data_IF_764294930068
#
_entry.id   IF_764294930068
#
_cell.length_a   1.000
_cell.length_b   1.000
_cell.length_c   1.000
_cell.angle_alpha   90.00
_cell.angle_beta   90.00
_cell.angle_gamma   90.00
#
_symmetry.space_group_name_H-M   'P 1'
#
loop_
_entity.id
_entity.type
_entity.pdbx_description
1 polymer ?
#
# COMPACT_ATOMS: atom_id res chain seq x y z
N UNK A 1 23.47 73.68 5.14
CA UNK A 1 22.35 74.29 6.19
C UNK A 1 21.54 73.48 5.21
N UNK A 2 21.06 72.87 6.35
CA UNK A 2 21.09 72.54 7.84
C UNK A 2 20.39 71.02 8.06
N UNK A 3 20.86 70.28 9.37
CA UNK A 3 20.01 69.46 10.24
C UNK A 3 19.52 68.46 9.32
N UNK A 4 19.30 67.22 10.44
CA UNK A 4 19.58 66.45 11.68
C UNK A 4 19.43 65.42 11.76
N UNK A 5 19.37 64.33 12.53
CA UNK A 5 19.36 63.07 12.55
C UNK A 5 17.55 62.46 12.98
N UNK A 6 17.27 61.45 12.40
CA UNK A 6 16.99 60.14 14.06
C UNK A 6 16.71 58.81 13.44
N UNK A 7 17.89 57.60 13.70
CA UNK A 7 17.91 56.38 13.78
C UNK A 7 16.45 55.77 14.89
N UNK A 8 16.33 55.22 14.39
CA UNK A 8 15.16 54.38 15.14
C UNK A 8 15.73 52.62 14.88
N UNK A 9 16.43 52.50 15.35
CA UNK A 9 16.49 51.22 15.77
C UNK A 9 15.42 50.53 16.68
N UNK A 10 14.62 49.53 15.92
CA UNK A 10 13.33 48.60 17.03
C UNK A 10 14.26 47.22 17.07
N UNK A 11 14.84 46.93 18.59
CA UNK A 11 15.28 45.63 18.47
C UNK A 11 13.72 45.15 19.25
N UNK A 12 13.56 44.40 18.90
CA UNK A 12 12.30 43.65 19.32
C UNK A 12 12.81 41.92 19.97
N UNK A 13 12.70 42.36 21.50
CA UNK A 13 13.66 41.11 22.34
C UNK A 13 13.21 39.75 22.06
N UNK A 14 13.74 38.71 22.17
CA UNK A 14 13.26 37.49 22.54
C UNK A 14 12.67 37.51 23.37
N UNK A 15 11.38 36.57 23.94
CA UNK A 15 10.96 36.50 24.63
C UNK A 15 10.79 34.93 24.74
N UNK A 16 12.11 33.96 25.10
CA UNK A 16 11.59 32.49 25.25
C UNK A 16 10.49 32.75 26.18
N UNK A 17 9.25 31.96 25.95
CA UNK A 17 8.33 31.16 26.25
C UNK A 17 8.32 29.79 25.83
N UNK A 18 8.95 29.05 27.03
CA UNK A 18 9.54 27.85 27.28
C UNK A 18 8.25 27.42 27.59
N UNK A 19 7.12 27.57 27.42
CA UNK A 19 5.53 26.43 27.62
C UNK A 19 5.38 24.97 26.84
N UNK A 20 6.49 23.83 27.66
CA UNK A 20 6.44 22.65 27.44
C UNK A 20 5.15 22.05 27.98
N UNK A 21 3.75 22.52 26.25
CA UNK A 21 2.32 22.21 26.70
C UNK A 21 3.19 20.54 25.60
N UNK A 22 3.14 19.58 26.35
CA UNK A 22 3.10 17.87 25.79
C UNK A 22 1.93 18.00 25.89
N UNK A 23 1.31 18.34 24.80
CA UNK A 23 -0.13 17.48 23.98
C UNK A 23 0.36 16.33 23.82
N UNK A 24 -0.38 15.21 24.28
CA UNK A 24 -0.20 13.97 23.70
C UNK A 24 -0.94 14.38 22.25
N UNK A 25 -0.31 14.09 21.01
CA UNK A 25 -1.58 13.60 19.92
C UNK A 25 -1.95 12.65 20.67
N UNK A 26 -3.28 12.51 20.70
CA UNK A 26 -3.91 12.20 20.79
C UNK A 26 -4.42 11.40 19.41
N UNK A 27 -3.49 10.16 19.33
CA UNK A 27 -4.12 9.03 18.67
C UNK A 27 -5.19 8.81 18.91
N UNK A 28 -6.43 9.74 17.99
CA UNK A 28 -7.63 8.31 17.91
C UNK A 28 -6.98 7.04 17.57
N UNK A 29 -7.92 6.43 18.68
CA UNK A 29 -7.86 5.08 18.71
C UNK A 29 -8.49 4.37 17.40
N UNK A 30 -7.15 4.02 16.72
CA UNK A 30 -7.34 3.87 15.47
C UNK A 30 -8.25 2.54 15.60
N UNK A 31 -9.51 2.55 15.47
CA UNK A 31 -10.55 0.92 16.31
C UNK A 31 -10.41 -0.15 14.72
N UNK A 32 -9.44 0.05 14.11
CA UNK A 32 -9.17 -1.01 13.13
C UNK A 32 -7.48 -1.47 13.25
N UNK A 33 -7.11 -2.69 12.48
CA UNK A 33 -5.66 -3.09 12.30
C UNK A 33 -4.91 -2.02 11.76
N UNK A 34 -3.95 -2.33 12.06
CA UNK A 34 -2.75 -1.62 11.19
C UNK A 34 -2.38 -2.76 10.25
N UNK A 35 -1.85 -4.48 10.62
CA UNK A 35 -1.56 -5.17 9.71
C UNK A 35 -2.68 -5.57 8.64
N UNK A 36 -1.96 -5.58 7.51
CA UNK A 36 -3.69 -6.17 6.05
C UNK A 36 -3.35 -7.39 6.93
N UNK A 37 -4.91 -8.27 6.46
CA UNK A 37 -4.79 -9.21 6.55
C UNK A 37 -3.92 -10.60 5.81
N UNK A 38 -3.43 -9.96 4.32
CA UNK A 38 -2.54 -10.52 3.60
C UNK A 38 -1.45 -11.18 4.80
N UNK A 39 -0.88 -9.78 5.08
CA UNK A 39 0.40 -9.84 6.39
C UNK A 39 0.06 -10.72 7.42
N UNK A 40 -1.48 -10.95 7.75
CA UNK A 40 -1.46 -11.82 8.83
C UNK A 40 -1.71 -13.36 8.12
N UNK A 41 -2.26 -13.30 6.97
CA UNK A 41 -1.95 -15.14 6.25
C UNK A 41 -1.12 -15.49 6.62
N UNK A 42 -0.26 -14.31 6.17
CA UNK A 42 1.42 -14.78 5.50
C UNK A 42 2.27 -15.21 6.75
N UNK A 43 1.99 -14.45 8.14
CA UNK A 43 2.67 -14.62 9.18
C UNK A 43 2.09 -16.22 9.69
N UNK A 44 0.66 -16.77 9.95
CA UNK A 44 -0.43 -17.64 10.18
C UNK A 44 0.46 -19.05 9.84
N UNK A 45 0.92 -18.43 8.02
CA UNK A 45 1.46 -19.56 7.22
C UNK A 45 2.87 -20.19 7.71
N UNK A 46 3.74 -19.13 7.91
CA UNK A 46 5.04 -18.95 8.73
C UNK A 46 4.68 -19.71 10.03
N UNK A 47 4.11 -19.45 10.99
CA UNK A 47 3.93 -20.56 12.43
C UNK A 47 3.43 -21.37 12.16
N UNK A 48 2.53 -21.52 11.25
CA UNK A 48 1.83 -23.21 11.14
C UNK A 48 3.16 -24.18 10.18
N UNK A 49 3.87 -23.95 9.29
CA UNK A 49 4.90 -24.52 8.86
C UNK A 49 5.73 -24.99 9.61
N UNK A 50 6.48 -23.76 10.57
CA UNK A 50 7.50 -24.11 11.69
C UNK A 50 6.80 -25.02 13.11
N UNK A 51 5.54 -24.79 12.88
CA UNK A 51 4.88 -26.14 13.78
C UNK A 51 4.95 -27.31 13.67
N UNK A 52 4.33 -27.98 12.58
CA UNK A 52 3.80 -28.98 11.55
C UNK A 52 4.66 -29.72 10.96
N UNK A 53 5.83 -28.74 10.19
CA UNK A 53 6.55 -29.01 9.15
C UNK A 53 5.79 -29.44 7.86
N UNK A 54 4.44 -29.25 7.67
CA UNK A 54 3.31 -29.70 6.86
C UNK A 54 2.78 -28.43 5.84
N UNK A 55 3.05 -28.48 4.78
CA UNK A 55 2.34 -27.41 3.38
C UNK A 55 0.77 -27.55 3.45
N UNK A 56 0.33 -28.72 3.72
CA UNK A 56 -0.81 -29.02 3.87
C UNK A 56 -1.83 -28.53 5.30
N UNK A 57 -2.34 -27.28 5.23
CA UNK A 57 -3.18 -26.88 6.43
C UNK A 57 -4.45 -26.09 5.30
N UNK A 58 -5.11 -25.96 6.40
CA UNK A 58 -6.45 -25.05 6.20
C UNK A 58 -6.77 -23.88 6.80
N UNK A 59 -7.13 -22.84 6.56
CA UNK A 59 -7.26 -21.85 7.09
C UNK A 59 -8.68 -21.73 7.16
N UNK A 60 -9.19 -21.08 8.02
CA UNK A 60 -10.76 -20.40 8.56
C UNK A 60 -10.92 -19.27 8.45
N UNK A 61 -11.94 -19.01 9.12
CA UNK A 61 -12.50 -17.05 9.47
C UNK A 61 -10.97 -16.16 10.16
N UNK A 62 -11.15 -14.99 9.54
CA UNK A 62 -9.87 -14.48 10.48
C UNK A 62 -11.03 -13.63 10.79
N UNK A 63 -10.62 -13.30 12.23
CA UNK A 63 -11.04 -12.18 12.88
C UNK A 63 -10.41 -11.27 13.69
N UNK A 64 -10.49 -10.32 13.54
CA UNK A 64 -9.80 -9.13 14.45
C UNK A 64 -10.38 -8.73 16.05
N UNK A 65 -9.82 -8.62 17.17
CA UNK A 65 -10.65 -8.05 18.37
C UNK A 65 -9.74 -6.68 18.48
N UNK A 66 -10.59 -5.46 18.22
CA UNK A 66 -10.36 -4.34 18.61
C UNK A 66 -9.62 -3.76 20.13
N UNK A 67 -10.30 -4.53 21.14
CA UNK A 67 -9.64 -4.41 22.62
C UNK A 67 -8.33 -5.06 23.09
N UNK A 68 -7.94 -5.75 22.40
CA UNK A 68 -6.77 -5.81 22.70
C UNK A 68 -5.70 -5.94 21.19
N UNK A 69 -6.22 -5.34 20.50
CA UNK A 69 -5.70 -5.67 18.93
C UNK A 69 -4.87 -6.98 18.51
N UNK A 70 -5.61 -7.63 18.90
CA UNK A 70 -5.30 -9.49 18.20
C UNK A 70 -6.35 -9.97 16.98
N UNK A 71 -5.32 -10.32 16.08
CA UNK A 71 -5.85 -11.22 15.41
C UNK A 71 -6.24 -12.59 15.50
N UNK A 72 -7.25 -13.48 15.47
CA UNK A 72 -7.42 -14.74 15.40
C UNK A 72 -7.64 -15.46 14.50
N UNK A 73 -7.10 -16.50 13.80
CA UNK A 73 -6.83 -16.72 13.07
C UNK A 73 -7.28 -18.56 13.24
N UNK A 74 -8.30 -19.79 13.18
CA UNK A 74 -8.09 -20.59 13.57
C UNK A 74 -7.26 -21.64 12.41
N UNK A 75 -6.55 -22.72 12.70
CA UNK A 75 -5.92 -23.04 11.56
C UNK A 75 -5.93 -24.76 12.03
N UNK A 76 -6.57 -25.47 10.76
CA UNK A 76 -6.54 -26.66 10.78
C UNK A 76 -5.02 -27.44 9.97
N UNK A 77 -4.41 -28.06 10.87
CA UNK A 77 -3.18 -28.73 9.69
C UNK A 77 -2.84 -30.26 10.24
N UNK A 78 -2.14 -30.97 9.45
CA UNK A 78 -1.45 -31.89 9.26
C UNK A 78 -0.36 -32.18 10.48
N UNK A 79 -0.03 -32.84 11.26
CA UNK A 79 0.87 -33.17 12.26
C UNK A 79 1.79 -34.46 11.96
N UNK A 80 3.11 -34.51 11.45
CA UNK A 80 3.29 -36.38 11.68
C UNK A 80 2.82 -36.78 10.59
N UNK A 81 2.18 -38.17 11.04
CA UNK A 81 1.61 -39.54 10.36
C UNK A 81 0.34 -39.22 9.56
N UNK A 82 -0.58 -37.43 9.28
CA UNK A 82 -1.47 -37.42 8.67
C UNK A 82 -2.63 -36.95 9.85
N UNK A 83 -2.49 -36.90 11.30
CA UNK A 83 -3.20 -36.39 12.15
C UNK A 83 -3.26 -35.03 11.88
N UNK A 84 -4.36 -34.71 11.86
CA UNK A 84 -5.11 -33.23 11.73
C UNK A 84 -4.96 -32.89 12.94
N UNK A 85 -4.84 -31.51 13.31
CA UNK A 85 -4.60 -30.60 14.70
C UNK A 85 -5.18 -29.17 14.40
N UNK A 86 -5.97 -29.22 15.20
CA UNK A 86 -7.01 -27.33 15.36
C UNK A 86 -5.76 -26.82 16.24
N UNK A 87 -5.26 -25.93 15.63
CA UNK A 87 -4.53 -24.64 16.34
C UNK A 87 -5.22 -23.45 16.62
N UNK A 88 -5.06 -22.21 17.00
CA UNK A 88 -5.05 -21.07 17.24
C UNK A 88 -4.07 -20.39 17.06
N UNK A 89 -3.99 -19.41 15.39
CA UNK A 89 -2.87 -18.41 15.83
C UNK A 89 -3.41 -17.33 15.83
N UNK A 90 -2.68 -16.49 17.46
CA UNK A 90 -3.17 -15.27 17.90
C UNK A 90 -1.60 -14.28 17.47
N UNK A 91 -2.23 -13.21 16.58
CA UNK A 91 -1.57 -11.92 16.19
C UNK A 91 -1.77 -11.29 16.91
N UNK A 92 -0.79 -10.24 17.90
CA UNK A 92 -1.18 -9.09 18.25
C UNK A 92 -0.43 -7.81 17.93
N UNK A 93 -0.81 -6.85 17.48
CA UNK A 93 -0.24 -5.64 17.05
C UNK A 93 0.42 -4.57 18.35
N UNK A 94 -0.25 -4.79 19.29
CA UNK A 94 -0.13 -4.22 20.71
C UNK A 94 1.37 -4.51 21.18
N UNK A 95 1.46 -5.97 21.09
CA UNK A 95 2.53 -6.55 21.78
C UNK A 95 4.02 -6.98 20.29
N UNK A 96 3.23 -6.84 19.25
CA UNK A 96 4.22 -7.24 17.94
C UNK A 96 4.97 -8.99 18.16
N UNK A 97 4.13 -9.55 18.81
CA UNK A 97 3.93 -11.31 19.01
C UNK A 97 2.95 -11.68 17.81
N UNK A 98 3.34 -12.77 17.46
CA UNK A 98 2.62 -13.87 16.65
C UNK A 98 2.42 -15.46 17.70
N UNK A 99 1.35 -15.63 17.85
CA UNK A 99 2.19 -17.00 19.05
C UNK A 99 0.72 -18.35 17.87
N UNK A 100 1.33 -19.54 17.91
CA UNK A 100 0.46 -20.57 17.73
C UNK A 100 0.39 -21.58 18.42
N UNK A 101 -1.18 -21.48 19.26
CA UNK A 101 -1.70 -22.50 19.94
C UNK A 101 -2.59 -23.84 19.57
N UNK A 102 -2.20 -24.81 20.53
CA UNK A 102 -2.94 -26.15 20.20
C UNK A 102 -3.80 -26.41 21.71
N UNK A 103 -5.06 -25.78 21.37
CA UNK A 103 -5.67 -25.85 22.85
C UNK A 103 -6.03 -27.54 22.73
N UNK A 104 -6.16 -27.47 24.36
CA UNK A 104 -6.73 -26.83 25.41
C UNK A 104 -5.46 -25.65 26.09
N UNK A 105 -4.19 -26.36 25.65
CA UNK A 105 -2.88 -25.45 26.07
C UNK A 105 -2.77 -23.85 26.51
N UNK A 106 -2.24 -23.81 27.62
CA UNK A 106 -2.01 -22.41 27.81
C UNK A 106 -0.81 -21.64 27.17
N UNK A 107 -0.07 -22.46 26.38
CA UNK A 107 1.13 -21.67 25.88
C UNK A 107 1.28 -21.94 24.61
N UNK A 108 1.95 -21.23 24.01
CA UNK A 108 2.46 -21.05 22.53
C UNK A 108 3.59 -22.29 21.68
N UNK A 109 2.91 -23.09 21.32
CA UNK A 109 3.60 -24.34 20.37
C UNK A 109 4.81 -23.41 19.42
N UNK A 110 4.64 -22.39 18.95
CA UNK A 110 5.67 -21.50 17.97
C UNK A 110 5.22 -20.30 18.59
N UNK A 111 5.71 -19.33 18.61
CA UNK A 111 6.17 -18.03 18.29
C UNK A 111 7.16 -17.35 18.01
N UNK A 112 6.69 -16.22 16.66
CA UNK A 112 7.40 -14.80 15.76
C UNK A 112 7.44 -13.84 16.28
N UNK A 113 8.61 -13.20 16.26
CA UNK A 113 8.51 -11.72 16.75
C UNK A 113 8.04 -10.82 15.07
N UNK A 114 7.09 -10.18 15.63
CA UNK A 114 6.69 -9.14 13.93
C UNK A 114 6.98 -7.91 14.45
N UNK A 115 7.68 -7.46 15.65
CA UNK A 115 7.53 -5.76 15.95
C UNK A 115 7.96 -5.06 14.53
N UNK A 116 8.81 -5.06 13.75
CA UNK A 116 9.19 -4.71 12.71
C UNK A 116 8.07 -4.59 11.67
N UNK A 117 7.34 -5.43 11.76
CA UNK A 117 5.99 -5.66 10.50
C UNK A 117 5.07 -4.43 10.85
N UNK A 118 4.80 -4.75 12.53
CA UNK A 118 3.42 -3.87 13.05
C UNK A 118 4.26 -2.72 12.70
N UNK A 119 5.98 -1.89 13.10
CA UNK A 119 6.14 -0.46 13.13
C UNK A 119 5.94 -0.38 12.18
N UNK A 120 6.39 -1.05 10.79
CA UNK A 120 6.09 -0.86 9.67
C UNK A 120 5.10 -0.55 8.70
N UNK A 121 4.02 -1.36 9.47
CA UNK A 121 2.77 -0.92 8.71
C UNK A 121 2.26 0.41 9.38
N UNK A 122 2.30 0.95 10.42
CA UNK A 122 2.15 1.81 11.08
C UNK A 122 2.63 3.18 10.71
N UNK A 123 4.12 3.02 10.42
CA UNK A 123 5.11 3.95 9.61
C UNK A 123 4.11 4.49 8.05
N UNK A 124 3.37 3.12 7.18
CA UNK A 124 3.17 3.16 6.11
C UNK A 124 1.36 3.49 6.18
N UNK A 125 0.78 3.28 6.98
CA UNK A 125 -0.33 4.22 7.32
C UNK A 125 -0.69 5.42 7.56
N UNK A 126 0.32 5.71 8.06
CA UNK A 126 0.58 7.07 8.94
C UNK A 126 0.96 8.10 7.60
N UNK A 127 2.22 7.31 6.65
CA UNK A 127 2.63 7.86 5.60
C UNK A 127 1.29 8.10 4.51
N UNK A 128 0.39 6.89 4.44
CA UNK A 128 -0.81 6.90 3.73
C UNK A 128 -1.55 8.25 4.08
N UNK A 129 -2.32 8.45 5.43
CA UNK A 129 -2.98 9.50 5.71
C UNK A 129 -1.87 10.70 5.34
N UNK A 130 -0.62 10.88 5.73
CA UNK A 130 0.04 11.85 5.25
C UNK A 130 -0.28 12.27 3.57
N UNK A 131 -0.24 11.46 2.54
CA UNK A 131 -0.42 11.68 1.57
C UNK A 131 -2.05 11.87 0.80
N UNK A 132 -2.92 11.65 1.72
CA UNK A 132 -4.37 12.26 1.77
C UNK A 132 -4.58 13.58 1.95
N UNK A 133 -3.51 13.80 3.21
CA UNK A 133 -4.19 15.69 3.98
C UNK A 133 -2.64 16.05 3.48
N UNK A 134 -2.05 15.77 2.62
CA UNK A 134 -0.54 16.45 1.88
C UNK A 134 -0.12 15.78 0.69
N UNK A 135 -1.59 15.85 -0.19
CA UNK A 135 -1.28 15.38 -1.70
C UNK A 135 0.25 16.25 -2.17
N UNK A 136 0.99 15.05 -2.89
CA UNK A 136 2.06 15.13 -4.33
C UNK A 136 1.20 16.05 -5.50
N UNK A 137 1.91 16.62 -6.03
CA UNK A 137 1.19 17.92 -6.78
C UNK A 137 0.95 17.11 -8.12
N UNK A 138 -0.05 17.46 -8.93
CA UNK A 138 -0.23 17.22 -10.59
C UNK A 138 -0.05 15.24 -10.20
N UNK A 139 -1.47 14.61 -9.69
CA UNK A 139 -1.12 13.16 -9.68
C UNK A 139 -1.43 12.64 -11.19
N UNK A 140 -2.24 13.92 -11.90
CA UNK A 140 -2.50 13.31 -13.26
C UNK A 140 -1.33 12.80 -14.29
N UNK A 141 -0.52 14.16 -14.25
CA UNK A 141 0.68 14.07 -14.45
C UNK A 141 1.98 13.04 -14.16
N UNK A 142 1.82 12.74 -13.02
CA UNK A 142 2.49 11.40 -12.24
C UNK A 142 2.10 10.39 -13.10
N UNK A 143 0.64 10.32 -12.62
CA UNK A 143 -0.29 8.85 -13.31
C UNK A 143 0.20 8.85 -15.25
N UNK A 144 0.30 10.11 -15.84
CA UNK A 144 0.78 9.82 -17.22
C UNK A 144 1.88 9.31 -17.40
N UNK A 145 3.28 10.19 -16.38
CA UNK A 145 4.23 9.25 -16.46
C UNK A 145 4.84 7.94 -16.19
N UNK A 146 4.16 7.65 -15.04
CA UNK A 146 4.00 6.04 -15.04
C UNK A 146 3.06 5.36 -15.98
N UNK A 147 2.51 5.36 -16.59
CA UNK A 147 1.94 4.66 -17.34
C UNK A 147 2.87 4.55 -18.81
N UNK A 148 3.08 5.64 -19.24
CA UNK A 148 4.23 5.86 -20.31
C UNK A 148 5.59 5.00 -20.20
N UNK A 149 6.10 5.20 -18.65
CA UNK A 149 7.03 4.10 -18.68
C UNK A 149 6.84 2.81 -18.21
N UNK A 150 5.79 2.46 -17.81
CA UNK A 150 5.44 0.66 -17.83
C UNK A 150 5.09 0.39 -18.97
N UNK A 151 4.18 1.16 -20.09
CA UNK A 151 3.68 0.82 -21.26
C UNK A 151 4.55 0.82 -22.10
N UNK A 152 5.72 1.10 -21.84
CA UNK A 152 7.16 1.61 -23.14
C UNK A 152 6.98 0.59 -24.02
N UNK A 153 7.36 0.13 -25.34
CA UNK A 153 7.14 -0.93 -26.19
C UNK A 153 8.83 -1.55 -25.75
N UNK A 154 10.04 -0.67 -25.51
CA UNK A 154 10.99 -0.63 -25.41
C UNK A 154 11.42 -1.38 -24.08
N UNK A 155 10.69 -1.37 -23.14
CA UNK A 155 10.99 -2.17 -21.73
C UNK A 155 10.15 -3.29 -21.65
N UNK A 156 8.89 -3.29 -22.20
CA UNK A 156 7.82 -4.17 -22.26
C UNK A 156 8.52 -5.20 -23.11
N UNK A 157 8.92 -6.45 -23.11
CA UNK A 157 9.05 -7.34 -23.66
C UNK A 157 7.75 -7.97 -24.22
N UNK A 158 6.45 -7.30 -24.34
CA UNK A 158 5.74 -7.25 -24.92
C UNK A 158 6.06 -7.18 -26.47
N UNK A 159 6.11 -8.98 -27.12
CA UNK A 159 6.18 -8.80 -28.19
C UNK A 159 5.01 -8.79 -28.86
N UNK A 160 5.21 -8.00 -30.20
CA UNK A 160 3.64 -7.52 -31.39
C UNK A 160 2.95 -8.92 -31.59
N UNK A 161 2.37 -9.54 -30.58
CA UNK A 161 1.04 -10.25 -30.68
C UNK A 161 -0.15 -8.92 -30.82
N UNK A 162 -0.78 -9.12 -31.98
CA UNK A 162 -1.91 -8.10 -32.57
C UNK A 162 -2.83 -7.65 -32.16
N UNK A 163 -3.33 -7.83 -30.86
CA UNK A 163 -4.17 -7.94 -29.44
C UNK A 163 -3.65 -6.29 -28.93
N UNK A 164 -4.15 -5.23 -28.99
CA UNK A 164 -4.06 -4.18 -28.08
C UNK A 164 -4.78 -4.41 -27.01
N UNK A 165 -4.38 -4.42 -25.89
CA UNK A 165 -4.53 -4.27 -24.52
C UNK A 165 -5.61 -2.99 -23.95
N UNK A 166 -6.61 -3.25 -23.46
CA UNK A 166 -7.58 -1.95 -23.28
C UNK A 166 -7.67 -1.75 -21.69
N UNK A 167 -6.47 -0.95 -21.65
CA UNK A 167 -6.19 -0.37 -20.06
C UNK A 167 -7.27 1.06 -19.86
N UNK A 168 -7.87 0.11 -19.00
CA UNK A 168 -8.89 0.89 -17.92
C UNK A 168 -8.28 1.73 -16.55
N UNK A 169 -8.26 3.30 -16.91
CA UNK A 169 -7.37 3.68 -15.66
C UNK A 169 -8.11 4.54 -14.32
N UNK A 170 -7.81 3.86 -13.28
CA UNK A 170 -8.06 4.68 -12.03
C UNK A 170 -7.20 4.85 -11.34
N UNK A 171 -7.30 6.46 -10.89
CA UNK A 171 -6.16 6.81 -9.85
C UNK A 171 -7.10 7.08 -8.79
N UNK A 172 -6.45 6.52 -7.29
CA UNK A 172 -6.87 7.22 -6.01
C UNK A 172 -6.66 8.28 -5.81
N UNK A 173 -7.72 8.93 -5.06
CA UNK A 173 -7.32 10.73 -4.57
C UNK A 173 -7.80 10.83 -3.56
N UNK A 174 -6.85 11.96 -2.46
CA UNK A 174 -7.29 12.26 -1.42
C UNK A 174 -8.95 12.27 -1.29
N UNK A 175 -9.87 12.82 -2.21
CA UNK A 175 -11.35 13.57 -1.90
C UNK A 175 -11.71 12.44 -2.71
N UNK A 176 -11.29 11.35 -3.09
CA UNK A 176 -12.30 9.94 -3.33
C UNK A 176 -12.48 8.55 -3.47
N UNK A 177 -12.54 8.05 -2.01
CA UNK A 177 -12.36 6.61 -2.16
C UNK A 177 -12.59 5.93 -3.38
N UNK A 178 -13.27 6.25 -4.37
CA UNK A 178 -13.67 5.20 -5.30
C UNK A 178 -12.56 5.61 -6.56
N UNK A 179 -11.47 6.57 -6.27
CA UNK A 179 -10.66 6.66 -7.26
C UNK A 179 -11.48 7.87 -7.98
N UNK A 180 -10.59 8.70 -9.49
CA UNK A 180 -10.80 9.31 -10.16
C UNK A 180 -10.06 9.02 -11.75
N UNK A 181 -10.84 9.21 -12.95
CA UNK A 181 -10.58 8.88 -13.97
C UNK A 181 -9.34 9.42 -14.28
N UNK A 182 -8.41 9.33 -15.69
CA UNK A 182 -7.22 10.13 -15.98
C UNK A 182 -8.20 11.60 -16.81
N UNK A 183 -7.79 12.75 -16.43
CA UNK A 183 -8.22 13.80 -17.50
C UNK A 183 -8.01 13.57 -18.57
N UNK A 184 -9.66 14.00 -19.99
CA UNK A 184 -9.31 14.38 -20.89
C UNK A 184 -8.19 14.37 -21.87
N UNK A 185 -7.74 15.25 -21.14
CA UNK A 185 -5.88 16.01 -21.62
C UNK A 185 -5.01 14.89 -22.01
N UNK A 186 -4.50 14.32 -20.69
CA UNK A 186 -3.92 13.15 -20.56
C UNK A 186 -3.81 12.08 -21.12
N UNK A 187 -5.26 11.13 -21.46
CA UNK A 187 -6.10 10.48 -22.15
C UNK A 187 -5.62 10.79 -23.61
N UNK A 188 -5.38 12.24 -24.21
CA UNK A 188 -5.55 12.46 -25.34
C UNK A 188 -3.62 12.55 -25.46
N UNK A 189 -2.74 12.82 -24.56
CA UNK A 189 -1.59 12.93 -25.08
C UNK A 189 -1.54 11.21 -25.13
N UNK A 190 -1.37 10.76 -24.12
CA UNK A 190 -1.10 9.20 -23.88
C UNK A 190 -1.35 8.61 -25.42
N UNK A 191 -2.34 8.67 -25.78
CA UNK A 191 -3.07 7.84 -27.17
C UNK A 191 -2.51 8.80 -28.38
N UNK A 192 -1.28 9.75 -28.16
CA UNK A 192 -0.73 10.50 -29.35
C UNK A 192 0.90 9.47 -29.36
N UNK A 193 0.84 8.90 -28.16
CA UNK A 193 1.91 8.24 -28.14
C UNK A 193 1.92 6.87 -28.30
N UNK A 194 0.27 6.41 -28.65
CA UNK A 194 0.11 4.83 -28.98
C UNK A 194 -0.10 4.45 -27.82
N UNK A 195 -0.71 4.83 -26.65
CA UNK A 195 -1.30 4.24 -25.33
C UNK A 195 -2.99 4.55 -25.50
N UNK A 196 -3.39 3.26 -25.78
CA UNK A 196 -4.97 3.37 -25.63
C UNK A 196 -5.47 3.55 -24.23
N UNK A 197 -5.90 4.44 -23.72
CA UNK A 197 -6.73 4.02 -22.15
C UNK A 197 -8.07 4.66 -22.15
N UNK A 198 -8.45 4.25 -21.13
CA UNK A 198 -10.16 4.26 -20.79
C UNK A 198 -10.20 4.50 -19.33
N UNK A 199 -11.60 5.45 -19.27
CA UNK A 199 -12.16 5.79 -17.49
C UNK A 199 -12.37 4.46 -16.95
N UNK A 200 -11.38 4.46 -15.23
CA UNK A 200 -11.43 3.05 -14.72
C UNK A 200 -13.22 3.02 -14.26
N UNK A 201 -14.02 3.79 -14.62
CA UNK A 201 -15.21 3.64 -14.05
C UNK A 201 -15.94 3.15 -14.64
N UNK A 202 -15.69 3.18 -16.28
CA UNK A 202 -16.55 2.31 -17.11
C UNK A 202 -16.05 0.86 -17.07
N UNK A 203 -14.91 0.29 -16.13
CA UNK A 203 -14.24 -1.06 -16.12
C UNK A 203 -15.35 -1.95 -15.74
N UNK A 204 -15.51 -2.86 -16.61
CA UNK A 204 -16.41 -4.20 -16.15
C UNK A 204 -15.30 -5.31 -15.30
N UNK A 205 -15.29 -5.76 -13.96
CA UNK A 205 -14.90 -6.86 -13.71
C UNK A 205 -15.13 -7.91 -14.74
N UNK A 206 -14.00 -9.01 -15.17
CA UNK A 206 -14.34 -10.42 -16.05
C UNK A 206 -14.99 -10.70 -14.57
N UNK A 207 -15.96 -12.08 -15.08
CA UNK A 207 -16.66 -12.64 -14.17
C UNK A 207 -15.77 -13.91 -14.01
N UNK A 208 -16.29 -14.44 -12.81
CA UNK A 208 -15.35 -14.73 -11.49
C UNK A 208 -14.66 -16.82 -12.41
N UNK A 209 -14.98 -16.79 -13.62
CA UNK A 209 -14.53 -18.05 -14.58
C UNK A 209 -13.86 -17.68 -15.56
N UNK A 210 -13.40 -16.54 -15.34
CA UNK A 210 -12.44 -15.42 -17.03
C UNK A 210 -10.95 -15.91 -15.77
N UNK A 211 -10.00 -16.27 -16.77
CA UNK A 211 -9.07 -16.93 -16.72
C UNK A 211 -8.24 -15.78 -17.10
N UNK A 212 -8.51 -14.79 -17.90
CA UNK A 212 -7.62 -13.64 -18.71
C UNK A 212 -8.94 -12.79 -19.26
N UNK A 213 -8.70 -11.29 -19.59
CA UNK A 213 -9.23 -10.57 -20.48
C UNK A 213 -8.38 -9.54 -21.29
N UNK A 214 -8.60 -9.60 -22.27
CA UNK A 214 -8.03 -8.13 -22.95
C UNK A 214 -8.01 -6.58 -22.40
N UNK A 215 -8.81 -6.59 -21.54
CA UNK A 215 -9.65 -5.26 -20.51
C UNK A 215 -8.95 -5.75 -19.05
N UNK A 216 -8.00 -4.58 -19.25
CA UNK A 216 -7.10 -4.77 -17.89
C UNK A 216 -7.37 -3.38 -16.80
N UNK A 217 -7.98 -3.46 -16.01
CA UNK A 217 -7.99 -2.67 -15.05
C UNK A 217 -6.60 -1.78 -14.26
N UNK A 218 -5.95 -0.53 -14.65
CA UNK A 218 -4.73 -0.11 -14.18
C UNK A 218 -5.38 0.33 -13.07
N UNK A 219 -4.45 0.01 -11.39
CA UNK A 219 -5.16 1.18 -10.66
C UNK A 219 -3.68 1.81 -9.93
N UNK A 220 -3.91 3.00 -10.10
CA UNK A 220 -2.43 4.09 -9.46
C UNK A 220 -3.16 4.58 -7.91
N UNK A 221 -2.32 4.21 -6.92
CA UNK A 221 -2.57 4.79 -5.75
C UNK A 221 -1.52 6.08 -5.47
N UNK A 222 -1.99 6.69 -4.46
CA UNK A 222 -1.71 8.33 -3.97
C UNK A 222 -0.09 8.18 -3.78
N UNK A 223 1.05 8.76 -4.25
CA UNK A 223 2.45 8.63 -3.73
C UNK A 223 2.53 9.32 -2.54
N UNK A 224 2.99 8.07 -1.68
CA UNK A 224 3.70 7.66 -0.43
C UNK A 224 4.91 8.86 -0.32
N UNK A 225 4.95 9.97 0.28
CA UNK A 225 6.55 10.60 0.66
C UNK A 225 7.24 9.83 1.58
N UNK A 226 8.64 9.77 0.74
CA UNK A 226 9.73 9.28 1.63
C UNK A 226 10.37 10.33 2.49
N UNK A 227 11.38 9.56 3.41
CA UNK A 227 12.25 10.48 3.54
C UNK A 227 13.43 11.21 3.07
N UNK A 228 13.61 10.53 2.08
CA UNK A 228 14.59 11.04 1.20
C UNK A 228 14.18 12.11 0.12
N UNK A 229 12.75 12.37 0.13
CA UNK A 229 11.97 13.30 -0.52
C UNK A 229 11.16 12.63 -1.84
N UNK A 230 11.99 11.45 -2.28
CA UNK A 230 11.24 10.89 -3.06
C UNK A 230 9.73 10.34 -2.71
N UNK A 231 8.72 9.33 -3.61
CA UNK A 231 7.51 9.10 -3.80
C UNK A 231 7.40 7.48 -3.73
N UNK A 232 6.88 6.74 -2.91
CA UNK A 232 7.12 5.22 -3.32
C UNK A 232 4.92 5.74 -3.43
N UNK A 233 4.79 4.92 -4.68
CA UNK A 233 3.67 5.18 -5.82
C UNK A 233 3.20 3.59 -6.01
N UNK A 234 2.59 3.35 -5.36
CA UNK A 234 1.86 1.93 -5.58
C UNK A 234 1.02 1.61 -7.08
N UNK A 235 1.47 0.83 -7.46
CA UNK A 235 0.32 0.08 -8.63
C UNK A 235 -0.02 -0.79 -9.32
N UNK A 236 -0.72 -1.54 -9.47
CA UNK A 236 -1.08 -2.80 -10.29
C UNK A 236 -2.23 -2.72 -11.29
N UNK A 237 -2.22 -3.92 -12.18
CA UNK A 237 -3.14 -4.15 -13.39
C UNK A 237 -4.13 -5.71 -12.48
N UNK A 238 -5.23 -5.66 -13.14
CA UNK A 238 -5.97 -7.04 -13.24
C UNK A 238 -6.64 -7.13 -14.25
N UNK A 239 -6.39 -8.36 -14.88
CA UNK A 239 -7.33 -8.91 -15.91
C UNK A 239 -7.95 -10.21 -16.10
N UNK A 240 -8.10 -10.63 -14.78
CA UNK A 240 -8.70 -12.24 -14.83
C UNK A 240 -8.16 -12.75 -12.88
N UNK A 241 -8.60 -14.14 -12.91
CA UNK A 241 -7.64 -14.51 -11.30
C UNK A 241 -6.57 -14.78 -11.52
N UNK A 242 -6.13 -15.58 -12.71
CA UNK A 242 -4.62 -15.75 -13.16
C UNK A 242 -3.75 -14.97 -14.15
N UNK A 243 -4.15 -13.47 -13.65
CA UNK A 243 -3.96 -12.60 -14.30
C UNK A 243 -3.89 -11.11 -13.63
N UNK A 244 -3.05 -10.70 -12.40
CA UNK A 244 -2.84 -9.84 -11.86
C UNK A 244 -1.81 -9.33 -11.46
N UNK A 245 -0.91 -8.44 -11.13
CA UNK A 245 -0.14 -7.60 -11.28
C UNK A 245 0.30 -6.51 -10.03
N UNK A 246 0.35 -6.55 -8.72
CA UNK A 246 0.99 -5.48 -7.63
C UNK A 246 2.41 -4.97 -8.01
N UNK A 247 2.81 -3.55 -7.57
CA UNK A 247 3.95 -3.41 -8.39
C UNK A 247 4.02 -1.59 -7.11
N UNK A 248 5.33 -1.14 -6.97
CA UNK A 248 5.58 -0.13 -6.43
C UNK A 248 6.76 0.49 -7.17
N UNK A 249 6.43 2.00 -7.88
CA UNK A 249 7.71 2.82 -8.59
C UNK A 249 7.80 3.52 -7.37
N UNK A 250 8.97 3.92 -7.17
CA UNK A 250 10.30 5.27 -7.03
C UNK A 250 10.23 6.22 -7.94
N UNK A 251 9.23 7.01 -7.28
CA UNK A 251 9.23 8.68 -8.21
C UNK A 251 9.20 9.39 -7.43
N UNK A 252 9.86 10.53 -8.31
CA UNK A 252 9.95 11.95 -7.68
C UNK A 252 9.80 12.90 -8.42
N UNK A 253 9.72 14.16 -8.11
CA UNK A 253 9.03 15.41 -8.93
C UNK A 253 10.07 16.57 -8.34
N UNK A 254 10.61 16.78 -9.32
CA UNK A 254 11.78 18.40 -9.49
C UNK A 254 11.19 19.49 -10.57
N UNK A 255 11.84 20.27 -10.90
CA UNK A 255 12.32 20.99 -11.89
C UNK A 255 11.61 20.85 -13.30
N UNK A 256 12.21 19.89 -13.86
CA UNK A 256 11.33 19.10 -14.67
C UNK A 256 9.91 18.52 -14.52
N UNK A 257 9.52 18.26 -13.46
CA UNK A 257 8.04 17.28 -13.07
C UNK A 257 8.55 15.61 -13.03
N UNK A 258 7.48 15.19 -12.62
CA UNK A 258 7.45 13.85 -12.30
C UNK A 258 8.52 13.09 -13.40
N UNK A 259 9.37 12.09 -12.32
CA UNK A 259 9.76 11.00 -13.19
C UNK A 259 10.03 9.77 -12.30
N UNK A 260 10.13 8.87 -12.85
CA UNK A 260 10.02 7.52 -12.73
C UNK A 260 11.62 6.98 -12.36
N UNK A 261 12.48 6.86 -10.96
CA UNK A 261 13.50 6.21 -10.99
C UNK A 261 13.71 5.00 -10.67
N UNK A 262 12.53 3.82 -10.15
CA UNK A 262 13.01 2.73 -10.14
C UNK A 262 11.28 1.74 -10.04
N UNK A 263 11.10 0.59 -10.29
CA UNK A 263 9.82 0.02 -9.81
C UNK A 263 10.46 -1.57 -9.93
N UNK A 264 9.39 -2.21 -8.79
CA UNK A 264 9.74 -2.64 -8.29
C UNK A 264 8.55 -3.87 -8.22
N UNK A 265 8.22 -5.09 -7.93
CA UNK A 265 6.87 -5.79 -8.43
C UNK A 265 6.89 -6.35 -7.01
N UNK A 266 5.95 -6.37 -6.92
CA UNK A 266 5.74 -6.85 -4.88
C UNK A 266 5.31 -8.26 -5.04
N UNK A 267 3.92 -8.24 -6.62
CA UNK A 267 3.55 -9.79 -6.66
C UNK A 267 2.81 -9.91 -7.91
N UNK A 268 2.79 -11.49 -8.53
CA UNK A 268 1.80 -11.47 -9.23
C UNK A 268 0.94 -12.56 -8.86
N UNK A 269 -0.02 -12.64 -9.98
CA UNK A 269 -1.36 -14.00 -9.57
C UNK A 269 -1.25 -14.87 -11.32
#
# INVERSE_FOLDING_TARGET
MGTGHHLRQRLASFACLAGIGLFPCAWADQAGPVLQEQTVMGTVSRLTDRATTSRAFSISAVSFEPSTREWTVPVSAAEGQGVVKNFIATINESTGLACLRLPPGAGCVVTIDIHQQVIDAKARTEAELMAQTHPAPDLQQMAEVLIRYQLDPKRSGASASGAQALYYVTLQSPDNAKGVDLSPEVVTRLRRDGIETHPGSEWVPPGRAATSSLAMHYSIGLPVRRPDGRYDVSFGYYCGTLCAGWFTAVMTYDAAGWHVVSTVMNAIS
#
